data_IF_720324008648
#
_entry.id   IF_720324008648
#
_cell.length_a   1.000
_cell.length_b   1.000
_cell.length_c   1.000
_cell.angle_alpha   90.00
_cell.angle_beta   90.00
_cell.angle_gamma   90.00
#
_symmetry.space_group_name_H-M   'P 1'
#
loop_
_entity.id
_entity.type
_entity.pdbx_description
1 polymer ?
#
# COMPACT_ATOMS: atom_id res chain seq x y z
N UNK A 1 4.34 42.90 -53.00
CA UNK A 1 3.42 41.99 -52.21
C UNK A 1 3.64 41.81 -51.13
N UNK A 2 2.13 42.12 -50.36
CA UNK A 2 1.52 42.09 -48.71
C UNK A 2 2.55 42.15 -47.82
N UNK A 3 2.97 43.01 -46.94
CA UNK A 3 2.05 43.68 -45.76
C UNK A 3 2.33 42.83 -44.26
N UNK A 4 3.60 42.78 -44.05
CA UNK A 4 3.24 44.11 -42.00
C UNK A 4 2.02 43.61 -41.51
N UNK A 5 1.79 43.57 -40.34
CA UNK A 5 2.44 43.95 -39.06
C UNK A 5 1.96 42.79 -37.65
N UNK A 6 3.03 42.72 -36.68
CA UNK A 6 2.23 42.44 -34.96
C UNK A 6 1.02 43.25 -35.30
N UNK A 7 0.25 42.70 -33.98
CA UNK A 7 0.03 43.13 -32.37
C UNK A 7 -0.77 42.01 -31.80
N UNK A 8 -0.61 42.46 -30.27
CA UNK A 8 -1.79 42.19 -29.22
C UNK A 8 -3.01 42.39 -29.00
N UNK A 9 -3.55 41.35 -28.51
CA UNK A 9 -4.84 41.83 -27.63
C UNK A 9 -6.01 40.98 -27.13
N UNK A 10 -6.34 40.83 -25.67
CA UNK A 10 -7.77 40.08 -25.52
C UNK A 10 -8.94 40.62 -26.10
N UNK A 11 -9.61 39.61 -26.00
CA UNK A 11 -11.69 39.70 -25.80
C UNK A 11 -11.94 38.39 -25.16
N UNK A 12 -13.14 38.58 -24.22
CA UNK A 12 -13.82 37.76 -23.78
C UNK A 12 -15.65 37.72 -24.09
N UNK A 13 -16.06 37.16 -23.35
CA UNK A 13 -17.50 36.86 -24.28
C UNK A 13 -17.85 35.63 -24.69
N UNK A 14 -18.83 35.07 -24.29
CA UNK A 14 -19.60 34.43 -23.30
C UNK A 14 -21.08 34.18 -24.40
N UNK A 15 -21.31 32.95 -24.16
CA UNK A 15 -22.96 32.66 -24.20
C UNK A 15 -22.96 31.12 -23.14
N UNK A 16 -23.56 30.79 -22.77
CA UNK A 16 -24.30 30.15 -21.73
C UNK A 16 -24.84 27.95 -22.05
N UNK A 17 -24.06 27.28 -21.02
CA UNK A 17 -25.10 26.25 -20.48
C UNK A 17 -26.05 25.15 -21.36
N UNK A 18 -26.33 23.68 -20.90
CA UNK A 18 -26.18 23.27 -19.21
C UNK A 18 -25.16 21.66 -19.35
N UNK A 19 -24.87 21.74 -17.79
CA UNK A 19 -24.36 20.37 -17.81
C UNK A 19 -25.23 19.25 -17.85
N UNK A 20 -25.08 18.15 -19.06
CA UNK A 20 -25.84 16.68 -18.48
C UNK A 20 -25.05 15.54 -18.18
N UNK A 21 -24.76 14.47 -17.17
CA UNK A 21 -24.92 13.28 -16.75
C UNK A 21 -24.17 12.52 -17.58
N UNK A 22 -22.71 12.26 -17.68
CA UNK A 22 -22.26 10.99 -18.05
C UNK A 22 -22.95 9.82 -17.80
N UNK A 23 -24.01 9.45 -18.18
CA UNK A 23 -24.37 8.28 -18.20
C UNK A 23 -23.40 7.06 -18.71
N UNK A 24 -23.39 6.00 -18.23
CA UNK A 24 -22.36 5.21 -19.08
C UNK A 24 -23.02 4.18 -20.03
N UNK A 25 -22.36 4.77 -21.23
CA UNK A 25 -23.02 4.55 -22.23
C UNK A 25 -22.87 2.83 -22.84
N UNK A 26 -23.78 1.77 -22.80
CA UNK A 26 -23.50 0.30 -23.03
C UNK A 26 -22.95 0.64 -24.43
N UNK A 27 -21.92 -0.52 -24.97
CA UNK A 27 -21.66 -0.26 -26.21
C UNK A 27 -23.11 -0.05 -27.32
N UNK A 28 -23.22 0.52 -28.42
CA UNK A 28 -24.33 0.26 -29.43
C UNK A 28 -24.18 -1.16 -30.06
N UNK A 29 -25.28 -1.02 -30.25
CA UNK A 29 -25.43 -3.10 -31.09
C UNK A 29 -24.75 -3.12 -32.30
N UNK A 30 -24.72 -1.69 -32.98
CA UNK A 30 -23.62 -2.31 -34.37
C UNK A 30 -22.95 -2.25 -34.15
N UNK A 31 -21.96 -1.70 -33.34
CA UNK A 31 -20.10 -1.98 -32.76
C UNK A 31 -19.88 -3.23 -32.04
N UNK A 32 -21.06 -4.02 -31.88
CA UNK A 32 -21.11 -5.87 -31.41
C UNK A 32 -21.01 -6.51 -32.78
N UNK A 33 -21.78 -5.84 -33.17
CA UNK A 33 -22.22 -6.53 -34.62
C UNK A 33 -20.77 -6.53 -35.41
N UNK A 34 -20.25 -5.71 -35.78
CA UNK A 34 -18.80 -5.13 -36.42
C UNK A 34 -17.76 -6.08 -35.91
N UNK A 35 -17.76 -6.12 -34.24
CA UNK A 35 -16.91 -6.73 -33.91
C UNK A 35 -16.64 -8.65 -33.79
N UNK A 36 -17.89 -8.81 -33.99
CA UNK A 36 -18.52 -10.32 -34.29
C UNK A 36 -18.40 -10.28 -35.56
N UNK A 37 -18.47 -9.88 -36.53
CA UNK A 37 -18.16 -9.93 -37.85
C UNK A 37 -16.84 -10.06 -38.04
N UNK A 38 -15.93 -9.11 -37.14
CA UNK A 38 -14.16 -9.20 -37.73
C UNK A 38 -13.90 -10.28 -37.29
N UNK A 39 -14.14 -11.02 -35.97
CA UNK A 39 -14.05 -12.01 -35.09
C UNK A 39 -14.78 -13.35 -35.64
N UNK A 40 -15.67 -13.50 -36.78
CA UNK A 40 -15.60 -14.14 -37.63
C UNK A 40 -15.16 -14.35 -38.97
N UNK A 41 -14.91 -13.10 -39.42
CA UNK A 41 -13.31 -13.16 -40.33
C UNK A 41 -12.25 -13.84 -40.21
N UNK A 42 -12.00 -13.25 -39.21
CA UNK A 42 -10.67 -13.54 -38.30
C UNK A 42 -10.67 -15.11 -38.41
N UNK A 43 -11.50 -15.60 -37.91
CA UNK A 43 -11.66 -17.23 -37.37
C UNK A 43 -12.20 -18.10 -38.64
N UNK A 44 -12.46 -17.41 -40.01
CA UNK A 44 -12.76 -18.25 -41.33
C UNK A 44 -11.15 -18.20 -42.03
N UNK A 45 -10.56 -16.94 -41.56
CA UNK A 45 -9.08 -16.81 -42.56
C UNK A 45 -8.09 -17.94 -42.09
N UNK A 46 -7.92 -18.00 -40.43
CA UNK A 46 -7.08 -18.77 -39.60
C UNK A 46 -7.55 -20.05 -40.14
N UNK A 47 -8.78 -20.63 -40.32
CA UNK A 47 -9.27 -22.44 -40.77
C UNK A 47 -8.92 -22.20 -42.38
N UNK A 48 -9.19 -21.19 -43.17
CA UNK A 48 -8.34 -21.57 -44.04
C UNK A 48 -6.89 -21.45 -44.62
N UNK A 49 -6.26 -20.90 -43.81
CA UNK A 49 -4.64 -20.76 -44.05
C UNK A 49 -4.31 -22.23 -43.16
N UNK A 50 -5.10 -22.66 -42.27
CA UNK A 50 -4.50 -24.31 -40.98
C UNK A 50 -3.78 -25.48 -42.50
N UNK A 51 -4.93 -25.11 -43.49
CA UNK A 51 -4.10 -26.37 -44.19
C UNK A 51 -3.22 -26.17 -45.37
N UNK A 52 -2.69 -25.04 -45.23
CA UNK A 52 -1.81 -24.57 -46.37
C UNK A 52 -0.51 -24.36 -45.55
N UNK A 53 -0.94 -24.03 -44.15
CA UNK A 53 0.63 -24.01 -43.22
C UNK A 53 0.96 -25.37 -42.56
N UNK A 54 -0.24 -26.61 -42.54
CA UNK A 54 0.19 -28.11 -42.24
C UNK A 54 0.65 -28.39 -43.53
N UNK A 55 0.60 -28.18 -44.74
CA UNK A 55 0.95 -28.81 -46.16
C UNK A 55 2.78 -28.23 -45.85
N UNK A 56 2.67 -27.13 -45.96
CA UNK A 56 4.43 -26.56 -45.74
C UNK A 56 5.36 -26.74 -44.81
N UNK A 57 4.48 -27.03 -43.60
CA UNK A 57 5.41 -27.85 -42.81
C UNK A 57 5.78 -28.81 -42.81
N UNK A 58 4.97 -29.91 -43.21
CA UNK A 58 4.89 -31.75 -43.49
C UNK A 58 6.02 -31.34 -44.69
N UNK A 59 5.42 -30.58 -45.96
CA UNK A 59 6.50 -30.58 -46.66
C UNK A 59 7.91 -30.13 -46.51
N UNK A 60 8.51 -28.92 -45.85
CA UNK A 60 9.73 -29.00 -45.33
C UNK A 60 9.94 -29.75 -44.24
N UNK A 61 9.55 -30.67 -43.61
CA UNK A 61 10.09 -31.55 -42.48
C UNK A 61 9.89 -32.90 -43.62
N UNK A 62 9.92 -33.42 -44.34
CA UNK A 62 9.87 -33.72 -45.32
C UNK A 62 11.08 -33.90 -46.12
N UNK A 63 11.01 -32.30 -46.38
CA UNK A 63 12.25 -32.38 -47.16
C UNK A 63 13.67 -31.88 -46.57
N UNK A 64 13.32 -31.41 -45.24
CA UNK A 64 14.73 -31.76 -44.34
C UNK A 64 14.95 -33.13 -44.17
N UNK A 65 14.08 -34.03 -43.96
CA UNK A 65 14.17 -35.73 -43.86
C UNK A 65 14.84 -36.12 -45.25
N UNK A 66 14.71 -35.45 -46.17
CA UNK A 66 15.02 -36.26 -47.56
C UNK A 66 16.83 -35.75 -48.19
N UNK A 67 17.38 -34.57 -47.25
CA UNK A 67 18.65 -34.13 -48.11
C UNK A 67 19.88 -34.46 -46.84
N UNK A 68 18.88 -35.47 -45.87
CA UNK A 68 20.37 -36.48 -45.23
C UNK A 68 21.28 -37.98 -45.98
N UNK A 69 21.79 -37.88 -47.26
CA UNK A 69 22.11 -39.13 -46.91
C UNK A 69 23.79 -38.97 -46.82
N UNK A 70 24.45 -39.74 -45.44
CA UNK A 70 26.14 -40.02 -45.59
C UNK A 70 26.23 -39.36 -44.78
N UNK A 71 27.28 -39.41 -43.40
CA UNK A 71 28.25 -40.35 -43.22
C UNK A 71 27.98 -41.05 -41.29
N UNK A 72 27.69 -42.34 -41.56
CA UNK A 72 27.98 -42.72 -40.27
C UNK A 72 29.31 -42.96 -39.61
N UNK A 73 30.11 -41.62 -39.64
CA UNK A 73 31.61 -41.77 -38.98
C UNK A 73 31.53 -41.67 -37.60
N UNK A 74 32.04 -42.93 -37.38
CA UNK A 74 32.32 -43.47 -35.36
C UNK A 74 32.72 -42.41 -34.81
N UNK A 75 32.69 -41.40 -34.37
CA UNK A 75 33.03 -40.53 -33.85
C UNK A 75 33.38 -41.18 -32.20
N UNK A 76 34.64 -40.84 -32.10
CA UNK A 76 35.04 -41.74 -30.83
C UNK A 76 33.85 -41.11 -29.53
N UNK A 77 33.35 -42.37 -28.50
CA UNK A 77 32.26 -42.53 -27.98
C UNK A 77 33.28 -41.07 -26.50
N UNK A 78 32.14 -40.12 -26.54
CA UNK A 78 32.04 -38.89 -25.56
C UNK A 78 31.96 -40.10 -24.29
N UNK A 79 33.23 -39.49 -23.35
CA UNK A 79 32.62 -39.91 -22.11
C UNK A 79 31.41 -39.99 -21.55
N UNK A 80 30.80 -40.93 -20.45
CA UNK A 80 29.67 -40.55 -19.93
C UNK A 80 29.80 -38.81 -18.93
N UNK A 81 28.59 -38.30 -19.22
CA UNK A 81 29.07 -37.06 -18.51
C UNK A 81 29.07 -37.54 -17.07
N UNK A 82 30.04 -37.35 -16.39
CA UNK A 82 30.34 -37.27 -14.97
C UNK A 82 29.21 -36.61 -14.15
N UNK A 83 28.82 -37.25 -13.42
CA UNK A 83 27.40 -36.56 -12.29
C UNK A 83 28.23 -35.98 -11.41
N UNK A 84 27.40 -34.24 -11.64
CA UNK A 84 28.59 -33.46 -10.68
C UNK A 84 28.51 -33.86 -9.44
N UNK A 85 29.75 -33.84 -8.70
CA UNK A 85 29.41 -34.36 -7.23
C UNK A 85 29.58 -33.27 -6.17
N UNK A 86 29.07 -32.31 -7.12
CA UNK A 86 28.80 -30.89 -5.95
C UNK A 86 28.06 -29.92 -6.70
N UNK A 87 26.77 -28.77 -5.82
CA UNK A 87 26.52 -28.16 -5.74
C UNK A 87 26.38 -26.66 -5.41
N UNK A 88 26.30 -25.63 -5.43
CA UNK A 88 26.22 -24.23 -4.63
C UNK A 88 24.49 -24.58 -3.71
N UNK A 89 24.17 -23.99 -2.42
CA UNK A 89 22.98 -23.66 -1.90
C UNK A 89 23.05 -22.17 -1.25
N UNK A 90 22.55 -21.98 -1.02
CA UNK A 90 21.62 -20.82 0.28
C UNK A 90 21.45 -21.61 1.44
N UNK A 91 22.28 -21.30 1.98
CA UNK A 91 22.13 -22.28 3.54
C UNK A 91 20.69 -21.72 4.18
N UNK A 92 20.21 -20.45 3.90
CA UNK A 92 19.15 -20.21 4.55
C UNK A 92 18.18 -19.52 3.57
N UNK A 93 17.31 -19.74 3.25
CA UNK A 93 16.32 -18.63 2.70
C UNK A 93 16.14 -17.21 2.73
N UNK A 94 16.19 -15.97 1.96
CA UNK A 94 16.18 -14.82 2.25
C UNK A 94 14.69 -14.20 2.79
N UNK A 95 14.96 -13.34 4.09
CA UNK A 95 13.40 -13.02 4.66
C UNK A 95 12.64 -11.91 3.83
N UNK A 96 11.61 -11.90 3.90
CA UNK A 96 10.55 -11.54 2.95
C UNK A 96 9.88 -10.89 4.09
N UNK A 97 9.17 -9.73 3.51
CA UNK A 97 9.27 -9.05 2.08
C UNK A 97 10.94 -8.43 1.74
N UNK A 98 11.28 -8.37 0.49
CA UNK A 98 12.42 -7.77 0.05
C UNK A 98 11.79 -6.48 -0.74
N UNK A 99 12.86 -5.11 -0.52
CA UNK A 99 12.44 -3.71 -1.07
C UNK A 99 13.44 -3.15 -1.88
N UNK A 100 12.88 -2.49 -2.90
CA UNK A 100 14.07 -2.31 -3.41
C UNK A 100 15.57 -0.87 -3.14
N UNK A 101 16.77 -1.31 -2.98
CA UNK A 101 17.73 -0.61 -2.03
C UNK A 101 17.66 -1.01 -0.96
N UNK A 102 16.90 -1.80 -0.51
CA UNK A 102 17.37 -2.29 1.03
C UNK A 102 18.59 -3.48 1.05
N UNK A 103 19.30 -4.11 1.71
CA UNK A 103 20.33 -4.90 1.71
C UNK A 103 18.76 -6.24 2.31
N UNK A 104 19.39 -7.30 1.35
CA UNK A 104 19.06 -8.80 1.75
C UNK A 104 20.15 -9.83 2.87
N UNK A 105 18.71 -10.00 3.94
CA UNK A 105 19.15 -10.35 5.15
C UNK A 105 18.56 -12.08 4.91
N UNK A 106 19.25 -12.91 5.35
CA UNK A 106 18.60 -14.60 6.01
C UNK A 106 17.01 -14.47 7.01
N UNK A 107 16.44 -15.55 6.40
CA UNK A 107 15.63 -15.35 7.62
C UNK A 107 15.74 -15.08 9.07
N UNK A 108 17.08 -15.14 9.13
CA UNK A 108 17.58 -14.98 11.07
C UNK A 108 17.98 -13.27 10.87
N UNK A 109 17.84 -12.59 10.32
CA UNK A 109 18.88 -11.22 9.93
C UNK A 109 19.83 -11.26 9.73
N UNK A 110 20.50 -12.49 9.33
CA UNK A 110 21.78 -12.34 9.02
C UNK A 110 22.14 -12.52 7.50
N UNK A 111 23.90 -11.82 7.17
CA UNK A 111 23.72 -11.68 5.87
C UNK A 111 23.93 -13.55 4.76
N UNK A 112 23.31 -13.39 4.05
CA UNK A 112 22.99 -14.58 3.14
C UNK A 112 24.38 -15.29 3.09
N UNK A 113 24.12 -16.58 3.08
CA UNK A 113 25.73 -17.52 3.09
C UNK A 113 24.93 -18.86 1.86
N UNK A 114 26.32 -18.52 0.76
CA UNK A 114 26.50 -19.67 -0.21
C UNK A 114 27.94 -20.39 0.46
N UNK A 115 26.93 -21.86 0.45
CA UNK A 115 27.95 -22.99 0.68
C UNK A 115 27.56 -24.16 -0.57
N UNK A 116 28.83 -24.72 -0.26
CA UNK A 116 29.52 -26.13 -1.47
C UNK A 116 28.72 -27.18 -0.83
N UNK A 117 27.77 -27.83 -1.33
CA UNK A 117 27.46 -29.06 -0.99
C UNK A 117 27.30 -30.32 -1.65
N UNK A 118 27.85 -31.32 -1.42
CA UNK A 118 27.48 -32.58 -1.74
C UNK A 118 26.36 -32.55 -2.67
N UNK A 119 26.36 -33.58 -3.88
CA UNK A 119 24.79 -33.56 -4.60
C UNK A 119 23.99 -35.10 -3.44
N UNK A 120 24.58 -35.79 -3.65
CA UNK A 120 24.38 -37.11 -3.25
C UNK A 120 23.66 -37.01 -1.75
N UNK A 121 24.64 -36.15 -0.65
CA UNK A 121 24.47 -35.97 1.20
C UNK A 121 23.91 -34.95 1.25
N UNK A 122 23.92 -33.93 0.17
CA UNK A 122 23.45 -32.33 1.01
C UNK A 122 23.92 -32.03 1.90
N UNK A 123 25.32 -32.71 2.23
CA UNK A 123 25.70 -31.93 3.65
C UNK A 123 27.30 -30.88 2.76
N UNK A 124 27.79 -30.00 3.40
CA UNK A 124 28.36 -29.05 3.22
C UNK A 124 29.85 -29.10 2.99
N UNK A 125 30.34 -29.29 2.21
CA UNK A 125 32.18 -29.71 1.55
C UNK A 125 32.29 -28.36 1.97
N UNK A 126 33.63 -29.01 2.80
CA UNK A 126 35.05 -28.35 2.62
C UNK A 126 35.87 -28.48 1.56
N UNK A 127 36.09 -26.93 0.67
CA UNK A 127 36.64 -27.52 -0.55
C UNK A 127 38.13 -26.54 -0.43
N UNK A 128 38.71 -27.20 -1.25
CA UNK A 128 40.41 -26.85 -0.69
C UNK A 128 40.80 -25.36 -1.26
N UNK A 129 40.25 -25.09 -2.83
CA UNK A 129 40.67 -23.91 -3.72
C UNK A 129 39.20 -23.30 -3.17
N UNK A 130 40.09 -21.54 -3.66
CA UNK A 130 39.20 -20.84 -4.05
C UNK A 130 38.30 -20.58 -5.14
N UNK A 131 36.66 -20.61 -5.29
CA UNK A 131 36.17 -20.33 -6.03
C UNK A 131 35.69 -19.24 -6.30
N UNK A 132 35.68 -18.81 -7.24
CA UNK A 132 34.57 -17.28 -7.73
C UNK A 132 33.31 -17.44 -7.98
N UNK A 133 32.28 -16.79 -7.24
CA UNK A 133 30.89 -17.30 -7.56
C UNK A 133 30.64 -15.81 -7.79
N UNK A 134 29.62 -15.68 -8.94
CA UNK A 134 28.66 -14.64 -9.53
C UNK A 134 26.99 -15.05 -8.57
N UNK A 135 26.56 -13.39 -8.19
CA UNK A 135 25.10 -13.82 -8.26
C UNK A 135 24.33 -12.95 -9.08
N UNK A 136 23.18 -13.51 -9.52
CA UNK A 136 22.81 -13.17 -10.57
C UNK A 136 21.00 -13.10 -10.47
N UNK A 137 20.15 -12.20 -10.91
CA UNK A 137 18.96 -12.32 -11.01
C UNK A 137 18.15 -12.94 -12.29
N UNK A 138 17.44 -14.41 -11.29
CA UNK A 138 16.47 -14.86 -12.75
C UNK A 138 15.01 -14.23 -12.70
N UNK A 139 14.71 -14.66 -13.69
CA UNK A 139 12.87 -14.66 -13.31
C UNK A 139 11.86 -15.71 -12.17
N UNK A 140 11.27 -15.28 -11.75
CA UNK A 140 10.73 -16.35 -10.84
C UNK A 140 10.25 -17.47 -11.22
N UNK A 141 9.54 -17.55 -12.80
CA UNK A 141 9.14 -18.34 -13.35
C UNK A 141 10.21 -19.18 -13.77
N UNK A 142 11.82 -19.07 -13.67
CA UNK A 142 12.56 -19.77 -14.14
C UNK A 142 12.88 -20.90 -13.14
N UNK A 143 13.14 -22.35 -13.53
CA UNK A 143 12.65 -23.09 -14.84
C UNK A 143 11.38 -23.27 -14.79
N UNK A 144 10.99 -22.80 -16.96
CA UNK A 144 9.80 -22.65 -16.79
C UNK A 144 8.43 -24.48 -16.31
N UNK A 145 9.25 -25.37 -16.53
CA UNK A 145 8.90 -26.75 -16.10
C UNK A 145 9.23 -26.84 -14.68
N UNK A 146 9.63 -26.47 -13.98
CA UNK A 146 9.85 -26.47 -12.64
C UNK A 146 10.53 -27.63 -12.26
N UNK A 147 11.62 -28.53 -13.25
CA UNK A 147 12.77 -28.89 -13.17
C UNK A 147 13.79 -28.38 -12.28
N UNK A 148 14.35 -29.81 -12.16
CA UNK A 148 15.86 -29.34 -11.34
C UNK A 148 16.96 -29.36 -11.73
N UNK A 149 17.01 -30.06 -12.83
CA UNK A 149 17.99 -30.08 -13.74
C UNK A 149 18.10 -29.04 -14.94
N UNK A 150 19.15 -28.11 -15.38
CA UNK A 150 19.28 -27.58 -16.37
C UNK A 150 20.63 -27.21 -17.38
N UNK A 151 20.59 -27.16 -18.37
CA UNK A 151 21.80 -26.66 -18.48
C UNK A 151 22.65 -25.37 -18.37
N UNK A 152 23.63 -25.01 -18.57
CA UNK A 152 24.27 -23.78 -18.18
C UNK A 152 23.37 -22.86 -18.81
N UNK A 153 23.63 -22.98 -20.26
CA UNK A 153 22.89 -22.16 -21.55
C UNK A 153 21.62 -21.66 -20.72
N UNK A 154 20.56 -22.77 -20.74
CA UNK A 154 19.01 -22.57 -19.75
C UNK A 154 19.50 -21.43 -18.78
N UNK A 155 20.36 -21.92 -17.89
CA UNK A 155 20.33 -20.88 -16.63
C UNK A 155 21.04 -19.69 -17.04
N UNK A 156 21.52 -19.66 -18.15
CA UNK A 156 22.40 -18.07 -18.59
C UNK A 156 20.73 -17.36 -19.27
N UNK A 157 19.43 -18.02 -20.25
CA UNK A 157 18.45 -17.32 -20.41
C UNK A 157 17.46 -17.01 -19.58
N UNK A 158 17.90 -18.12 -18.50
CA UNK A 158 16.87 -17.50 -17.12
C UNK A 158 17.19 -15.87 -16.20
N UNK A 159 18.49 -15.70 -16.70
CA UNK A 159 18.86 -14.40 -16.11
C UNK A 159 18.34 -13.12 -16.89
N UNK A 160 17.71 -12.33 -15.53
CA UNK A 160 17.06 -11.21 -15.71
C UNK A 160 18.17 -9.89 -16.28
N UNK A 161 18.28 -9.11 -17.51
CA UNK A 161 18.76 -8.13 -17.53
C UNK A 161 17.83 -7.04 -16.89
N UNK A 162 18.61 -6.18 -16.79
CA UNK A 162 18.10 -4.50 -16.74
C UNK A 162 17.35 -4.02 -17.36
N UNK A 163 16.52 -3.13 -17.51
CA UNK A 163 15.75 -2.30 -18.41
C UNK A 163 16.51 -0.99 -18.87
N UNK A 164 16.66 -0.64 -19.96
CA UNK A 164 17.70 -0.01 -20.95
C UNK A 164 17.07 0.85 -20.03
N UNK A 165 18.71 1.70 -19.97
CA UNK A 165 19.32 2.91 -19.34
C UNK A 165 19.15 2.70 -17.86
N UNK A 166 19.30 1.69 -17.44
CA UNK A 166 19.07 1.71 -15.88
C UNK A 166 20.18 1.04 -15.04
N UNK A 167 20.29 1.39 -13.77
CA UNK A 167 21.46 0.24 -13.03
C UNK A 167 21.56 -1.45 -13.05
N UNK A 168 22.68 -1.92 -12.94
CA UNK A 168 21.93 -3.32 -13.07
C UNK A 168 21.63 -3.68 -11.64
N UNK A 169 20.46 -4.56 -12.10
CA UNK A 169 19.27 -5.28 -11.38
C UNK A 169 19.73 -5.73 -10.15
N UNK A 170 20.90 -6.84 -9.69
CA UNK A 170 21.19 -6.49 -8.28
C UNK A 170 23.00 -5.42 -8.40
N UNK A 171 23.02 -5.31 -7.18
CA UNK A 171 24.16 -4.48 -6.76
C UNK A 171 24.79 -4.56 -5.68
N UNK A 172 25.97 -4.29 -5.49
CA UNK A 172 26.71 -4.65 -3.60
C UNK A 172 27.73 -5.87 -4.08
N UNK A 173 27.46 -7.09 -3.20
CA UNK A 173 28.27 -8.37 -3.04
C UNK A 173 27.55 -9.67 -3.93
N UNK A 174 27.73 -8.98 -5.70
CA UNK A 174 27.01 -9.81 -6.40
C UNK A 174 28.46 -10.71 -7.07
N UNK A 175 29.57 -10.10 -6.89
CA UNK A 175 30.87 -11.23 -7.26
C UNK A 175 31.44 -11.65 -6.09
N UNK A 176 31.49 -12.58 -5.47
CA UNK A 176 32.60 -13.30 -4.27
C UNK A 176 33.18 -14.32 -4.35
N UNK A 177 34.34 -14.55 -3.69
CA UNK A 177 34.61 -15.57 -3.60
C UNK A 177 34.83 -16.40 -2.32
N UNK A 178 34.34 -17.57 -2.73
CA UNK A 178 34.57 -18.32 -1.65
C UNK A 178 35.61 -19.47 -1.36
N UNK A 179 35.63 -19.25 -0.16
CA UNK A 179 36.60 -20.02 0.44
C UNK A 179 36.07 -21.26 1.57
N UNK A 180 36.74 -22.34 1.64
CA UNK A 180 36.63 -23.26 2.51
C UNK A 180 35.25 -24.19 2.21
N UNK A 181 34.45 -23.59 0.52
CA UNK A 181 33.30 -24.07 0.45
C UNK A 181 31.94 -23.07 1.12
N UNK A 182 32.63 -21.71 1.38
CA UNK A 182 31.87 -20.74 1.91
C UNK A 182 32.21 -19.46 1.10
N UNK A 183 30.60 -18.64 1.08
CA UNK A 183 30.66 -17.27 1.13
C UNK A 183 29.51 -16.43 1.59
N UNK A 184 29.67 -14.99 2.46
CA UNK A 184 28.98 -14.29 2.89
C UNK A 184 28.83 -13.55 1.82
N UNK A 185 27.32 -12.80 2.07
CA UNK A 185 26.67 -12.01 0.98
C UNK A 185 26.36 -11.08 2.02
N UNK A 186 27.20 -9.43 2.23
CA UNK A 186 26.45 -8.70 3.35
C UNK A 186 25.89 -7.52 2.55
N UNK A 187 26.24 -6.92 1.06
CA UNK A 187 25.26 -5.78 1.16
C UNK A 187 24.55 -5.82 -0.59
N UNK A 188 24.32 -7.42 -0.82
CA UNK A 188 23.71 -7.57 -2.22
C UNK A 188 21.83 -6.90 -1.65
N UNK A 189 21.69 -6.48 -2.61
CA UNK A 189 20.20 -5.01 -3.11
C UNK A 189 20.02 -5.69 -4.74
N UNK A 190 18.59 -5.59 -4.50
CA UNK A 190 17.36 -5.31 -6.03
C UNK A 190 17.45 -3.94 -5.98
N UNK A 191 17.99 -3.34 -7.55
CA UNK A 191 17.64 -1.71 -7.66
C UNK A 191 16.27 -1.45 -8.40
N UNK A 192 15.65 -2.33 -8.89
CA UNK A 192 14.40 -2.72 -9.41
C UNK A 192 13.32 -3.20 -8.83
N UNK A 193 12.53 -2.97 -8.75
CA UNK A 193 11.16 -4.09 -8.23
C UNK A 193 10.58 -5.01 -9.23
N UNK A 194 9.99 -6.00 -8.88
CA UNK A 194 9.84 -7.03 -10.06
C UNK A 194 8.28 -6.45 -10.62
N UNK A 195 7.53 -5.70 -10.53
CA UNK A 195 6.54 -5.47 -10.88
C UNK A 195 6.34 -5.36 -12.56
N UNK A 196 7.63 -5.16 -13.15
CA UNK A 196 7.79 -4.42 -14.74
C UNK A 196 8.03 -5.92 -15.44
N UNK A 197 8.48 -6.86 -15.05
CA UNK A 197 8.53 -8.35 -15.22
C UNK A 197 7.10 -9.36 -15.37
N UNK A 198 6.82 -10.19 -16.16
CA UNK A 198 5.40 -10.62 -17.09
C UNK A 198 5.09 -11.66 -15.27
N UNK A 199 6.60 -12.19 -14.51
CA UNK A 199 5.77 -13.21 -13.57
C UNK A 199 6.08 -12.92 -12.28
N UNK A 200 5.95 -11.37 -12.39
CA UNK A 200 6.14 -10.21 -11.01
C UNK A 200 6.78 -10.61 -10.01
N UNK A 201 7.84 -11.65 -10.37
CA UNK A 201 8.75 -12.42 -9.08
C UNK A 201 10.23 -11.96 -9.61
N UNK A 202 11.41 -12.31 -8.90
CA UNK A 202 12.56 -12.66 -9.03
C UNK A 202 13.05 -13.99 -8.43
N UNK A 203 14.27 -14.30 -8.81
CA UNK A 203 14.69 -15.46 -7.48
C UNK A 203 16.25 -14.48 -7.75
N UNK A 204 17.17 -15.20 -6.75
CA UNK A 204 18.37 -15.16 -6.61
C UNK A 204 19.47 -16.24 -7.46
N UNK A 205 20.07 -16.31 -8.44
CA UNK A 205 20.98 -17.07 -8.62
C UNK A 205 22.17 -17.17 -8.32
N UNK A 206 22.54 -18.10 -7.79
CA UNK A 206 24.09 -18.28 -7.88
C UNK A 206 24.93 -19.59 -8.86
N UNK A 207 26.31 -18.85 -9.77
CA UNK A 207 26.79 -19.97 -9.87
C UNK A 207 28.47 -19.48 -10.26
N UNK A 208 28.87 -20.64 -10.55
CA UNK A 208 30.71 -19.92 -10.65
C UNK A 208 30.83 -19.74 -11.67
N UNK A 209 31.97 -18.32 -11.50
CA UNK A 209 32.03 -17.60 -12.29
C UNK A 209 32.69 -18.40 -13.93
N UNK A 210 32.08 -18.08 -14.92
CA UNK A 210 32.38 -18.93 -16.45
C UNK A 210 34.09 -19.01 -16.67
N UNK A 211 34.60 -20.20 -16.76
CA UNK A 211 36.37 -19.88 -17.09
C UNK A 211 37.22 -19.91 -15.70
N UNK A 212 36.82 -19.30 -14.66
CA UNK A 212 37.04 -19.59 -13.25
C UNK A 212 37.90 -20.66 -12.38
N UNK A 213 37.12 -21.95 -12.88
CA UNK A 213 37.77 -23.01 -12.79
C UNK A 213 37.56 -23.99 -13.56
N UNK A 214 38.73 -24.96 -13.72
CA UNK A 214 39.22 -26.07 -14.96
C UNK A 214 38.91 -27.71 -14.02
N UNK A 215 37.82 -27.52 -13.04
CA UNK A 215 37.49 -28.98 -12.69
C UNK A 215 36.11 -29.19 -12.99
N UNK A 216 35.62 -30.46 -12.31
CA UNK A 216 34.08 -31.13 -12.61
C UNK A 216 32.90 -29.65 -12.31
N UNK A 217 31.88 -30.19 -13.18
CA UNK A 217 30.65 -28.94 -13.44
C UNK A 217 30.17 -29.02 -11.73
N UNK A 218 30.02 -27.77 -11.06
CA UNK A 218 29.68 -27.40 -9.73
C UNK A 218 27.83 -26.86 -10.67
N UNK A 219 27.17 -27.65 -9.87
CA UNK A 219 25.59 -26.98 -10.26
C UNK A 219 25.46 -25.31 -9.53
N UNK A 220 24.57 -24.88 -10.28
CA UNK A 220 24.44 -23.52 -9.97
C UNK A 220 22.89 -23.71 -8.35
N UNK A 221 22.80 -22.98 -7.76
CA UNK A 221 21.92 -22.78 -7.00
C UNK A 221 21.17 -22.06 -7.49
N UNK A 222 19.47 -21.37 -6.66
CA UNK A 222 18.47 -20.09 -6.97
C UNK A 222 17.84 -20.15 -5.32
N UNK A 223 17.50 -19.58 -5.58
CA UNK A 223 16.19 -19.01 -4.08
C UNK A 223 14.85 -19.17 -4.60
N UNK A 224 13.91 -19.63 -3.93
CA UNK A 224 12.45 -19.66 -4.22
C UNK A 224 12.00 -18.14 -4.65
N UNK A 225 10.76 -18.18 -5.26
CA UNK A 225 10.86 -17.05 -6.04
C UNK A 225 10.05 -16.08 -5.40
N UNK A 226 10.29 -14.40 -5.44
CA UNK A 226 9.80 -13.75 -4.28
C UNK A 226 9.51 -12.08 -5.19
N UNK A 227 8.82 -11.79 -4.43
CA UNK A 227 8.31 -10.10 -4.89
C UNK A 227 9.18 -9.58 -4.58
N UNK A 228 9.52 -8.48 -5.25
CA UNK A 228 10.35 -7.22 -4.91
C UNK A 228 9.76 -6.05 -4.95
N UNK A 229 9.69 -5.34 -4.06
CA UNK A 229 8.78 -4.46 -4.06
C UNK A 229 9.63 -2.95 -4.12
N UNK A 230 8.65 -1.64 -4.67
CA UNK A 230 9.29 -0.58 -4.47
C UNK A 230 9.41 -0.23 -2.77
N UNK A 231 10.87 0.45 -2.68
CA UNK A 231 10.91 0.98 -1.15
C UNK A 231 9.87 2.51 -1.11
N UNK A 232 9.80 3.05 -2.12
CA UNK A 232 9.24 4.33 -1.94
C UNK A 232 7.67 3.75 -1.58
N UNK A 233 6.75 2.70 -2.03
CA UNK A 233 5.58 2.59 -1.16
C UNK A 233 5.79 1.90 0.45
N UNK A 234 6.44 1.76 0.64
CA UNK A 234 6.46 1.02 2.06
C UNK A 234 7.01 2.34 3.12
N UNK A 235 8.04 3.70 2.47
CA UNK A 235 8.21 4.51 3.31
C UNK A 235 7.20 5.22 3.18
N UNK A 236 6.05 5.02 2.30
CA UNK A 236 5.11 6.13 2.14
C UNK A 236 3.38 5.93 2.52
N UNK A 237 3.68 4.38 3.06
CA UNK A 237 2.33 3.76 3.89
C UNK A 237 1.67 4.75 4.71
N UNK A 238 -0.06 4.59 4.27
CA UNK A 238 -0.30 4.97 5.37
C UNK A 238 -1.05 3.82 6.69
N UNK A 239 -0.92 4.39 7.42
CA UNK A 239 -1.24 4.49 9.20
C UNK A 239 -2.08 3.68 9.57
N UNK A 240 -2.83 2.50 9.59
CA UNK A 240 -4.27 2.60 9.88
C UNK A 240 -4.50 1.98 11.71
N UNK A 241 -4.70 2.32 12.70
CA UNK A 241 -5.61 3.89 12.46
C UNK A 241 -4.00 4.94 12.20
N UNK A 242 -4.02 5.69 11.89
CA UNK A 242 -3.10 7.26 11.97
C UNK A 242 -2.35 7.36 13.45
N UNK A 243 -1.41 7.80 13.90
CA UNK A 243 -0.77 8.14 15.04
C UNK A 243 -0.75 9.67 15.02
N UNK A 244 -0.89 10.80 16.06
CA UNK A 244 -0.74 11.99 17.03
C UNK A 244 -0.26 12.62 16.01
N UNK A 245 1.76 11.76 16.27
CA UNK A 245 2.98 12.40 16.08
C UNK A 245 3.07 12.07 14.43
N UNK A 246 2.04 11.04 13.45
CA UNK A 246 2.48 11.17 11.95
C UNK A 246 2.37 12.56 11.48
N UNK A 247 3.01 12.33 10.46
CA UNK A 247 3.06 13.55 9.41
C UNK A 247 1.37 13.62 8.65
N UNK A 248 0.82 14.93 8.15
CA UNK A 248 -0.14 14.44 7.78
C UNK A 248 -0.46 13.80 6.19
N UNK A 249 0.49 13.77 5.32
CA UNK A 249 0.41 12.85 4.56
C UNK A 249 0.50 11.77 4.49
N UNK A 250 0.23 11.18 5.76
CA UNK A 250 0.23 9.67 6.12
C UNK A 250 -1.34 9.57 5.89
N UNK A 251 -2.10 10.07 6.37
CA UNK A 251 -3.59 10.25 5.97
C UNK A 251 -3.60 10.26 4.63
N UNK A 252 -5.14 10.07 4.26
CA UNK A 252 -5.56 9.32 2.77
C UNK A 252 -5.55 10.36 1.93
N UNK A 253 -5.88 10.15 0.73
CA UNK A 253 -5.34 11.50 -0.54
C UNK A 253 -4.31 12.68 -0.49
N UNK A 254 -3.70 12.53 0.51
CA UNK A 254 -2.50 13.30 0.89
C UNK A 254 -1.28 12.58 0.53
N UNK A 255 -0.62 13.12 -0.53
CA UNK A 255 0.71 12.45 -0.72
C UNK A 255 1.89 13.11 -0.64
N UNK A 256 2.77 12.64 0.34
CA UNK A 256 4.20 13.08 0.78
C UNK A 256 4.59 13.99 -0.42
N UNK A 257 5.32 15.23 -0.25
CA UNK A 257 5.59 16.59 -1.42
C UNK A 257 4.19 16.43 -2.14
N UNK A 258 2.93 16.51 -1.83
CA UNK A 258 1.88 16.76 -2.56
C UNK A 258 1.09 17.76 -2.92
N UNK A 259 0.24 18.61 -3.50
CA UNK A 259 0.26 19.84 -3.35
C UNK A 259 -0.80 20.33 -2.06
N UNK A 260 -1.30 18.85 -1.29
CA UNK A 260 -2.04 19.26 -0.59
C UNK A 260 -1.04 19.73 0.98
N UNK A 261 -0.41 18.61 0.72
CA UNK A 261 0.67 18.25 1.75
C UNK A 261 1.64 20.02 2.27
N UNK A 262 1.53 20.24 0.84
CA UNK A 262 2.44 21.28 0.47
C UNK A 262 1.52 22.75 1.56
N UNK A 263 0.10 23.04 0.65
CA UNK A 263 -1.00 23.82 1.88
C UNK A 263 -0.95 24.01 3.09
N UNK A 264 -0.83 22.39 3.49
CA UNK A 264 -1.11 22.14 5.05
C UNK A 264 -0.23 23.06 5.70
N UNK A 265 1.15 22.42 5.16
CA UNK A 265 2.37 22.72 5.79
C UNK A 265 2.58 23.69 5.70
N UNK A 266 2.17 24.83 4.77
CA UNK A 266 2.36 26.52 4.89
C UNK A 266 1.54 27.21 5.54
N UNK A 267 0.35 26.23 6.24
CA UNK A 267 -0.61 26.99 7.23
C UNK A 267 -0.18 25.90 8.37
N UNK A 268 0.88 25.53 8.56
CA UNK A 268 1.47 25.15 10.31
C UNK A 268 0.44 23.82 10.55
N UNK A 269 0.07 23.10 9.49
CA UNK A 269 -0.66 21.43 9.60
C UNK A 269 0.08 20.73 9.29
N UNK A 270 1.03 20.55 10.11
CA UNK A 270 2.42 19.05 10.11
C UNK A 270 1.68 17.71 10.28
N UNK A 271 1.24 17.70 11.11
CA UNK A 271 1.06 16.46 12.00
C UNK A 271 -0.42 15.71 12.01
N UNK A 272 -0.81 14.72 12.09
CA UNK A 272 -2.08 14.17 12.18
C UNK A 272 -2.94 15.01 13.39
N UNK A 273 -2.37 15.11 14.51
CA UNK A 273 -2.62 16.14 15.38
C UNK A 273 -3.27 17.00 15.54
N UNK A 274 -2.59 18.52 14.54
CA UNK A 274 -2.84 19.08 14.23
C UNK A 274 -3.53 19.25 13.50
N UNK A 275 -4.03 18.46 12.27
CA UNK A 275 -4.96 18.18 11.13
C UNK A 275 -6.39 17.94 12.36
N UNK A 276 -6.44 16.79 12.57
CA UNK A 276 -7.56 16.71 13.83
C UNK A 276 -8.29 17.70 14.21
N UNK A 277 -7.43 18.01 15.14
CA UNK A 277 -7.55 19.27 15.82
C UNK A 277 -8.01 20.80 15.28
N UNK A 278 -7.65 21.30 14.03
CA UNK A 278 -8.34 22.06 13.11
C UNK A 278 -9.26 21.64 12.19
N UNK A 279 -9.70 20.16 12.45
CA UNK A 279 -10.99 19.58 11.56
C UNK A 279 -11.98 19.79 12.32
N UNK A 280 -11.48 19.37 13.88
CA UNK A 280 -12.75 19.39 14.88
C UNK A 280 -13.40 21.00 15.05
N UNK A 281 -11.96 22.10 15.27
CA UNK A 281 -12.51 23.82 15.66
C UNK A 281 -13.18 24.17 14.20
N UNK A 282 -12.40 24.28 13.56
CA UNK A 282 -11.93 25.09 12.01
C UNK A 282 -12.22 24.04 10.66
N UNK A 283 -13.33 23.51 10.71
CA UNK A 283 -13.44 22.44 9.22
C UNK A 283 -13.37 23.38 8.24
N UNK A 284 -14.51 24.56 8.57
CA UNK A 284 -14.34 24.92 7.27
C UNK A 284 -12.94 25.56 6.31
N UNK A 285 -12.31 26.42 7.15
CA UNK A 285 -11.23 27.02 7.32
C UNK A 285 -9.88 25.52 7.01
N UNK A 286 -9.75 24.58 7.22
CA UNK A 286 -9.69 23.45 7.34
C UNK A 286 -9.84 22.83 5.32
N UNK A 287 -11.11 23.04 4.75
CA UNK A 287 -11.34 22.62 3.79
C UNK A 287 -10.91 24.29 3.03
N UNK A 288 -11.16 24.92 3.08
CA UNK A 288 -10.56 26.15 2.35
C UNK A 288 -8.96 25.89 2.02
N UNK A 289 -7.96 25.78 3.28
CA UNK A 289 -6.79 25.56 2.81
C UNK A 289 -6.23 24.46 1.66
N UNK A 290 -6.92 23.45 1.77
CA UNK A 290 -7.02 22.21 0.91
C UNK A 290 -7.43 22.96 -0.61
N UNK A 291 -8.53 23.81 -0.73
CA UNK A 291 -9.17 24.09 -1.91
C UNK A 291 -9.87 23.01 -2.96
N UNK A 292 -10.24 24.15 -3.65
CA UNK A 292 -11.15 23.11 -4.91
C UNK A 292 -10.78 21.42 -5.59
N UNK A 293 -9.46 22.14 -5.22
CA UNK A 293 -8.82 20.48 -6.03
C UNK A 293 -9.19 18.77 -4.75
N UNK A 294 -9.25 18.93 -3.65
CA UNK A 294 -10.21 18.72 -2.72
C UNK A 294 -11.26 18.32 -3.54
N UNK A 295 -11.59 17.10 -3.98
CA UNK A 295 -12.69 16.61 -4.22
C UNK A 295 -13.66 15.99 -3.10
N UNK A 296 -15.31 16.47 -2.60
CA UNK A 296 -16.25 15.52 -1.44
C UNK A 296 -15.99 14.19 -1.02
N UNK A 297 -15.59 13.64 -2.24
CA UNK A 297 -15.01 11.69 -2.13
C UNK A 297 -13.65 11.89 -1.39
N UNK A 298 -12.73 12.89 -1.49
CA UNK A 298 -11.23 13.18 -1.18
C UNK A 298 -11.35 13.23 0.21
N UNK A 299 -11.91 14.38 0.72
CA UNK A 299 -12.50 15.23 1.66
C UNK A 299 -12.94 14.21 3.13
N UNK A 300 -13.83 13.32 2.59
CA UNK A 300 -14.73 12.40 3.23
C UNK A 300 -13.72 11.47 3.61
N UNK A 301 -12.64 10.96 2.66
CA UNK A 301 -11.76 9.50 3.15
C UNK A 301 -11.15 9.86 3.90
N UNK A 302 -10.17 11.25 3.32
CA UNK A 302 -9.20 12.02 4.66
C UNK A 302 -9.70 12.58 5.98
N UNK A 303 -10.66 12.44 5.72
CA UNK A 303 -11.28 12.99 7.49
C UNK A 303 -11.69 12.01 7.93
N UNK A 304 -12.57 11.15 7.62
CA UNK A 304 -12.59 9.84 8.18
C UNK A 304 -11.31 9.19 8.54
N UNK A 305 -10.68 9.11 7.86
CA UNK A 305 -9.49 8.21 8.30
C UNK A 305 -8.73 9.03 9.42
N UNK A 306 -8.60 9.96 9.11
CA UNK A 306 -7.96 11.24 10.43
C UNK A 306 -8.93 11.11 11.44
N UNK A 307 -10.38 10.37 11.67
CA UNK A 307 -11.43 10.57 12.94
C UNK A 307 -11.20 8.82 13.55
N UNK A 308 -9.67 8.35 12.74
CA UNK A 308 -9.63 6.97 13.60
C UNK A 308 -8.43 7.04 14.27
N UNK A 309 -8.12 8.47 14.30
CA UNK A 309 -6.95 8.32 15.35
C UNK A 309 -7.18 8.78 16.30
N UNK A 310 -6.88 7.31 17.56
CA UNK A 310 -6.94 7.89 18.92
C UNK A 310 -6.52 8.97 19.57
N UNK A 311 -7.26 9.36 20.68
CA UNK A 311 -6.75 10.41 21.21
C UNK A 311 -5.85 9.60 22.30
N UNK A 312 -4.68 10.73 23.30
CA UNK A 312 -4.12 10.02 24.39
C UNK A 312 -4.39 10.60 25.27
N UNK A 313 -3.73 10.18 26.65
CA UNK A 313 -5.25 10.18 28.31
C UNK A 313 -5.06 11.11 28.76
N UNK A 314 -4.25 12.56 27.99
CA UNK A 314 -3.94 14.10 28.16
C UNK A 314 -5.10 14.99 27.93
N UNK A 315 -5.77 15.28 29.24
CA UNK A 315 -7.00 16.45 28.97
C UNK A 315 -6.57 17.65 29.15
N UNK A 316 -6.80 18.52 28.79
CA UNK A 316 -6.28 20.24 28.35
C UNK A 316 -7.18 21.05 29.58
N UNK A 317 -6.94 22.13 30.17
CA UNK A 317 -7.99 23.01 30.82
C UNK A 317 -7.69 24.66 29.79
N UNK A 318 -8.52 25.16 29.21
CA UNK A 318 -8.61 25.97 28.79
C UNK A 318 -9.84 27.33 30.25
N UNK A 319 -9.25 28.61 30.79
CA UNK A 319 -9.91 28.95 32.02
C UNK A 319 -10.28 30.49 31.19
N UNK A 320 -11.56 30.70 31.31
CA UNK A 320 -11.47 32.18 31.34
C UNK A 320 -12.64 33.02 32.53
N UNK A 321 -12.60 34.11 32.35
CA UNK A 321 -13.56 34.47 33.33
C UNK A 321 -14.73 34.25 33.94
N UNK A 322 -15.48 33.75 32.45
CA UNK A 322 -17.25 33.56 32.34
C UNK A 322 -16.98 31.48 32.13
N UNK A 323 -15.94 30.75 32.33
CA UNK A 323 -16.00 29.23 31.96
C UNK A 323 -14.46 28.77 31.69
N UNK A 324 -14.87 27.23 32.09
CA UNK A 324 -13.72 26.63 31.66
C UNK A 324 -13.99 25.38 31.00
N UNK A 325 -13.02 25.19 29.83
CA UNK A 325 -13.09 24.11 28.70
C UNK A 325 -12.36 23.27 29.03
N UNK A 326 -12.46 21.79 28.82
CA UNK A 326 -11.59 20.49 28.77
C UNK A 326 -11.68 20.01 27.74
N UNK A 327 -10.56 19.82 26.88
CA UNK A 327 -10.01 19.24 25.93
C UNK A 327 -9.35 17.67 26.08
N UNK A 328 -9.75 17.02 24.89
CA UNK A 328 -8.37 15.98 25.16
C UNK A 328 -7.59 16.29 23.84
N UNK A 329 -6.36 15.75 23.62
CA UNK A 329 -5.28 16.18 22.80
C UNK A 329 -5.69 16.33 21.36
N UNK A 330 -6.90 16.01 20.68
CA UNK A 330 -7.17 16.26 19.72
C UNK A 330 -8.56 17.09 19.48
N UNK A 331 -8.26 17.92 20.56
CA UNK A 331 -9.63 18.76 20.92
C UNK A 331 -11.33 18.07 21.12
N UNK A 332 -11.25 17.07 21.36
CA UNK A 332 -12.83 16.54 21.35
C UNK A 332 -13.05 17.10 22.79
N UNK A 333 -14.07 17.84 23.09
CA UNK A 333 -14.80 18.43 24.55
C UNK A 333 -14.78 16.97 25.78
N UNK A 334 -14.09 17.27 26.69
CA UNK A 334 -14.56 16.16 27.68
C UNK A 334 -15.26 16.73 28.61
N UNK A 335 -15.28 18.22 28.97
CA UNK A 335 -16.34 18.52 30.57
C UNK A 335 -15.84 20.42 29.84
N UNK A 336 -16.94 20.55 30.67
CA UNK A 336 -17.16 22.37 30.37
C UNK A 336 -17.76 22.76 31.93
N UNK A 337 -17.21 23.88 32.13
CA UNK A 337 -17.94 24.48 33.51
C UNK A 337 -18.22 25.52 33.15
N UNK A 338 -18.94 26.29 33.60
CA UNK A 338 -20.10 27.29 33.31
C UNK A 338 -20.41 28.42 34.62
N UNK A 339 -19.51 29.40 35.43
CA UNK A 339 -20.50 30.07 36.41
C UNK A 339 -20.12 29.20 37.47
N UNK A 340 -18.62 28.35 37.39
CA UNK A 340 -18.33 27.15 38.54
C UNK A 340 -19.11 26.14 38.58
N UNK A 341 -19.83 25.80 37.73
CA UNK A 341 -21.29 24.70 37.79
C UNK A 341 -20.59 23.68 35.92
N UNK A 342 -19.98 22.72 36.36
CA UNK A 342 -20.16 21.37 35.45
C UNK A 342 -21.45 21.21 35.09
N UNK A 343 -21.50 21.40 33.13
CA UNK A 343 -22.48 21.11 32.29
C UNK A 343 -22.12 19.64 32.20
N UNK A 344 -23.41 18.90 31.65
CA UNK A 344 -23.01 17.49 30.77
C UNK A 344 -23.49 18.54 29.25
N UNK A 345 -22.57 17.61 28.27
CA UNK A 345 -22.36 18.00 26.86
C UNK A 345 -23.66 18.03 26.25
N UNK A 346 -24.90 16.83 26.91
CA UNK A 346 -26.03 17.05 26.11
C UNK A 346 -27.32 17.20 26.92
N UNK A 347 -26.71 18.29 27.92
CA UNK A 347 -28.10 19.26 28.35
C UNK A 347 -27.75 20.72 28.36
N UNK A 348 -26.47 20.60 27.25
CA UNK A 348 -26.08 22.39 26.74
C UNK A 348 -27.83 23.13 25.89
N UNK A 349 -27.93 23.91 26.38
CA UNK A 349 -28.86 24.98 25.37
C UNK A 349 -28.17 25.51 24.40
N UNK A 350 -28.80 26.44 23.46
CA UNK A 350 -28.20 26.75 22.07
C UNK A 350 -27.88 27.15 22.75
N UNK A 351 -27.77 28.49 23.03
CA UNK A 351 -27.32 29.71 23.88
C UNK A 351 -25.83 29.04 24.74
N UNK A 352 -25.79 28.24 25.52
CA UNK A 352 -24.45 27.41 26.18
C UNK A 352 -23.79 26.57 24.84
N UNK A 353 -24.24 26.24 23.61
CA UNK A 353 -23.29 25.44 22.55
C UNK A 353 -22.39 26.10 22.27
N UNK A 354 -22.92 27.76 21.67
CA UNK A 354 -22.84 28.73 20.94
C UNK A 354 -21.12 29.31 22.10
N UNK A 355 -21.61 29.73 23.16
CA UNK A 355 -21.03 29.93 23.98
C UNK A 355 -19.62 28.88 24.11
N UNK A 356 -19.80 27.62 24.41
CA UNK A 356 -18.21 26.39 24.28
C UNK A 356 -17.96 26.60 22.83
N UNK A 357 -18.97 26.58 21.70
CA UNK A 357 -18.24 26.98 20.52
C UNK A 357 -17.02 27.95 20.73
N UNK A 358 -17.30 29.09 21.26
CA UNK A 358 -16.65 30.34 21.01
C UNK A 358 -15.30 30.02 22.00
N UNK A 359 -15.20 29.06 23.48
CA UNK A 359 -14.36 28.58 24.42
C UNK A 359 -13.46 27.99 23.37
N UNK A 360 -14.09 26.59 22.71
CA UNK A 360 -13.54 26.12 22.17
C UNK A 360 -12.51 26.90 21.24
N UNK A 361 -12.65 27.72 20.20
CA UNK A 361 -12.28 28.45 18.92
C UNK A 361 -10.89 29.24 19.88
N UNK A 362 -11.27 29.86 20.97
CA UNK A 362 -10.03 30.22 21.84
C UNK A 362 -9.15 29.59 22.53
N UNK A 363 -9.55 28.41 22.85
CA UNK A 363 -8.51 27.62 23.71
C UNK A 363 -7.72 26.81 22.47
N UNK A 364 -8.22 26.72 20.92
CA UNK A 364 -7.39 26.45 20.35
C UNK A 364 -6.13 27.52 19.30
N UNK A 365 -6.75 28.70 19.51
CA UNK A 365 -6.12 30.11 19.14
C UNK A 365 -4.90 29.92 20.13
N UNK A 366 -5.00 29.66 21.53
CA UNK A 366 -4.13 30.01 22.51
C UNK A 366 -3.92 28.62 23.08
N UNK A 367 -3.80 27.03 22.05
CA UNK A 367 -3.60 26.18 22.65
C UNK A 367 -2.31 25.82 23.03
N UNK A 368 -1.39 26.86 23.01
CA UNK A 368 0.10 27.15 23.16
C UNK A 368 0.36 26.83 24.73
N UNK A 369 -1.02 27.73 25.38
CA UNK A 369 -0.86 27.99 27.05
C UNK A 369 -1.82 27.38 28.06
N UNK A 370 -2.41 26.27 26.87
CA UNK A 370 -3.39 24.80 27.84
C UNK A 370 -2.60 24.69 29.16
N UNK A 371 -3.23 24.36 30.20
CA UNK A 371 -2.97 23.58 31.25
C UNK A 371 -3.17 22.63 31.31
N UNK A 372 -2.28 21.26 31.21
CA UNK A 372 -2.61 20.06 31.91
C UNK A 372 -3.29 19.60 33.26
N UNK A 373 -4.41 19.27 32.85
CA UNK A 373 -5.67 18.49 33.92
C UNK A 373 -5.16 17.39 34.51
N UNK A 374 -5.37 17.17 35.73
CA UNK A 374 -4.98 15.82 36.41
C UNK A 374 -5.91 15.06 35.53
N UNK A 375 -6.08 13.53 35.47
CA UNK A 375 -6.89 13.13 34.93
C UNK A 375 -7.79 12.52 35.83
N UNK A 376 -8.83 13.52 36.21
CA UNK A 376 -9.51 12.45 37.48
C UNK A 376 -10.44 11.55 36.48
N UNK A 377 -10.26 10.07 36.47
CA UNK A 377 -10.68 8.51 36.27
C UNK A 377 -12.52 9.19 37.23
N UNK A 378 -13.20 8.80 36.53
CA UNK A 378 -14.65 8.31 37.02
C UNK A 378 -15.06 7.30 37.91
N UNK A 379 -14.71 7.44 39.61
CA UNK A 379 -14.92 6.79 40.72
C UNK A 379 -16.14 6.92 41.05
N UNK A 380 -16.97 5.83 40.09
CA UNK A 380 -18.65 5.40 40.19
C UNK A 380 -18.88 5.46 41.34
N UNK A 381 -20.25 5.83 42.07
CA UNK A 381 -21.11 5.25 43.37
C UNK A 381 -20.61 5.66 44.42
N UNK A 382 -20.45 6.68 45.24
CA UNK A 382 -20.86 6.82 46.87
C UNK A 382 -22.16 7.99 47.00
N UNK A 383 -23.32 7.58 47.93
CA UNK A 383 -24.06 8.43 48.12
C UNK A 383 -24.09 9.49 49.16
N UNK A 384 -25.40 9.99 48.75
CA UNK A 384 -25.90 10.65 50.00
C UNK A 384 -25.26 11.70 50.15
N UNK A 385 -25.40 13.32 50.05
CA UNK A 385 -26.29 13.94 51.03
C UNK A 385 -26.78 15.69 50.22
N UNK A 386 -27.90 15.32 50.00
CA UNK A 386 -28.42 16.99 49.53
C UNK A 386 -28.14 18.05 50.91
N UNK A 387 -27.99 18.78 50.70
CA UNK A 387 -28.72 20.37 51.06
C UNK A 387 -29.20 21.13 50.22
N UNK A 388 -30.36 20.82 50.05
CA UNK A 388 -31.17 22.55 49.53
C UNK A 388 -30.65 23.50 50.23
N UNK A 389 -30.07 24.55 49.25
CA UNK A 389 -30.00 25.74 49.25
C UNK A 389 -30.86 26.29 48.37
N UNK A 390 -31.89 26.96 47.98
CA UNK A 390 -32.58 27.65 47.37
C UNK A 390 -31.87 28.84 47.12
N UNK A 391 -31.71 28.85 45.85
CA UNK A 391 -31.27 30.71 45.62
C UNK A 391 -31.43 30.57 44.18
N UNK A 392 -32.15 31.13 43.48
CA UNK A 392 -32.23 31.25 41.93
C UNK A 392 -32.01 32.89 41.57
N UNK A 393 -30.21 32.94 41.74
CA UNK A 393 -30.17 34.32 41.24
C UNK A 393 -29.98 34.10 39.26
N UNK A 394 -30.97 34.60 38.62
CA UNK A 394 -30.54 34.77 37.15
C UNK A 394 -29.62 35.28 36.80
N UNK A 395 -28.55 34.57 36.18
CA UNK A 395 -27.28 35.53 36.09
C UNK A 395 -27.99 35.95 34.66
N UNK A 396 -27.67 37.12 34.37
CA UNK A 396 -28.01 37.53 32.79
C UNK A 396 -26.82 37.29 32.19
N UNK A 397 -26.30 36.37 31.51
CA UNK A 397 -25.51 36.37 29.88
C UNK A 397 -25.56 37.56 29.81
N UNK A 398 -24.81 38.08 29.35
CA UNK A 398 -24.68 39.61 28.16
C UNK A 398 -24.94 39.20 26.81
N UNK A 399 -25.55 40.18 26.36
CA UNK A 399 -26.23 40.29 24.58
C UNK A 399 -25.03 40.63 24.00
N UNK A 400 -24.79 39.19 23.08
CA UNK A 400 -23.46 39.85 21.76
C UNK A 400 -24.03 40.94 21.21
N UNK A 401 -22.86 41.84 21.24
CA UNK A 401 -22.54 42.96 19.82
C UNK A 401 -23.28 42.66 18.61
N UNK A 402 -23.59 43.22 17.94
CA UNK A 402 -24.21 43.05 16.77
C UNK A 402 -23.73 42.09 15.40
N UNK A 403 -23.93 41.14 14.78
CA UNK A 403 -22.71 39.82 14.17
C UNK A 403 -22.88 40.75 12.82
N UNK A 404 -21.79 40.29 12.50
CA UNK A 404 -21.35 40.17 11.32
C UNK A 404 -22.02 39.27 10.64
N UNK A 405 -22.84 40.14 9.37
CA UNK A 405 -23.83 39.20 8.30
C UNK A 405 -22.73 37.99 7.82
N UNK A 406 -22.88 37.17 7.90
CA UNK A 406 -22.53 35.84 7.17
C UNK A 406 -22.58 34.72 8.28
N UNK A 407 -23.13 33.53 6.83
CA UNK A 407 -23.82 32.03 7.60
C UNK A 407 -25.31 31.37 7.29
N UNK A 408 -25.83 31.19 6.48
CA UNK A 408 -26.74 30.33 6.37
C UNK A 408 -25.99 29.08 6.60
N UNK A 409 -26.50 27.89 7.42
CA UNK A 409 -25.79 26.60 7.08
C UNK A 409 -24.76 26.20 7.50
N UNK A 410 -24.47 26.14 8.84
CA UNK A 410 -23.97 25.10 9.91
C UNK A 410 -24.32 23.81 9.93
N UNK A 411 -23.75 22.97 9.56
CA UNK A 411 -24.42 21.29 10.39
C UNK A 411 -24.14 21.20 11.35
N UNK A 412 -25.37 20.55 12.60
CA UNK A 412 -25.26 20.28 13.75
C UNK A 412 -24.23 19.35 14.19
N UNK A 413 -23.52 19.70 15.44
CA UNK A 413 -22.17 18.80 15.67
C UNK A 413 -22.93 17.85 16.13
N UNK A 414 -22.52 16.26 16.00
CA UNK A 414 -23.58 15.55 16.68
C UNK A 414 -21.88 14.90 17.15
N UNK A 415 -22.57 15.24 19.36
CA UNK A 415 -21.41 14.49 19.88
C UNK A 415 -21.41 13.11 19.75
N UNK A 416 -20.33 12.25 19.97
CA UNK A 416 -19.85 10.77 19.65
C UNK A 416 -20.71 10.01 20.96
N UNK A 417 -21.62 9.12 21.11
CA UNK A 417 -22.34 8.29 21.43
C UNK A 417 -21.50 7.17 21.89
N UNK A 418 -20.88 7.19 23.34
CA UNK A 418 -20.32 5.72 23.80
C UNK A 418 -21.79 4.37 23.97
N UNK A 419 -22.02 3.81 22.56
CA UNK A 419 -22.78 3.05 23.04
C UNK A 419 -22.48 1.76 23.92
N UNK A 420 -22.35 1.66 24.93
CA UNK A 420 -22.30 0.81 26.15
C UNK A 420 -23.31 -0.29 25.66
N UNK A 421 -22.98 -1.53 24.86
CA UNK A 421 -24.04 -2.77 25.16
C UNK A 421 -23.83 -3.41 26.38
N UNK A 422 -25.09 -3.86 26.75
CA UNK A 422 -25.41 -4.41 28.26
C UNK A 422 -25.38 -6.18 27.97
N UNK A 423 -24.39 -6.03 28.78
CA UNK A 423 -24.33 -7.73 28.61
C UNK A 423 -25.65 -8.62 29.81
N UNK A 424 -26.16 -9.16 28.35
CA UNK A 424 -26.89 -10.21 28.37
C UNK A 424 -26.75 -12.44 28.65
N UNK A 425 -27.13 -11.98 29.99
CA UNK A 425 -26.84 -13.33 30.33
C UNK A 425 -27.13 -14.41 30.02
N UNK A 426 -26.22 -15.66 29.95
CA UNK A 426 -26.00 -16.87 29.31
C UNK A 426 -27.34 -17.60 29.42
N UNK A 427 -27.76 -18.22 28.02
CA UNK A 427 -28.11 -19.34 28.19
C UNK A 427 -27.84 -20.15 26.86
N UNK A 428 -27.62 -21.73 27.12
CA UNK A 428 -27.36 -22.53 25.93
C UNK A 428 -28.01 -22.34 24.80
N UNK A 429 -27.65 -23.21 23.85
CA UNK A 429 -27.51 -24.19 22.46
C UNK A 429 -27.92 -23.65 21.23
N UNK A 430 -27.79 -24.80 20.60
CA UNK A 430 -27.67 -25.22 18.87
C UNK A 430 -26.35 -25.09 18.65
N UNK A 431 -26.05 -26.01 17.83
CA UNK A 431 -26.31 -27.29 17.16
C UNK A 431 -26.26 -26.75 15.62
N UNK A 432 -25.31 -26.73 15.15
CA UNK A 432 -25.08 -26.43 13.89
C UNK A 432 -25.46 -27.54 12.42
N UNK A 433 -26.25 -27.17 11.41
CA UNK A 433 -26.39 -28.27 10.62
C UNK A 433 -27.15 -27.38 9.41
N UNK A 434 -26.55 -28.03 8.27
CA UNK A 434 -26.70 -27.54 7.00
C UNK A 434 -28.04 -27.51 5.92
N UNK A 435 -28.22 -27.35 4.85
CA UNK A 435 -29.10 -27.77 4.32
C UNK A 435 -28.58 -28.40 3.11
N UNK A 436 -29.05 -29.94 2.79
CA UNK A 436 -28.51 -30.37 1.17
C UNK A 436 -29.78 -30.33 0.74
N UNK A 437 -29.27 -30.39 -0.73
CA UNK A 437 -30.47 -30.60 -1.71
C UNK A 437 -30.57 -32.30 -1.93
N UNK A 438 -32.47 -31.83 -2.34
CA UNK A 438 -32.63 -33.27 -2.91
C UNK A 438 -34.37 -32.74 -2.62
N UNK A 439 -35.01 -32.42 -3.68
CA UNK A 439 -35.97 -32.82 -3.77
C UNK A 439 -36.78 -33.55 -4.88
N UNK A 440 -37.46 -34.71 -5.26
CA UNK A 440 -37.53 -35.51 -6.51
C UNK A 440 -39.11 -35.12 -6.74
N UNK A 441 -39.44 -34.51 -8.18
CA UNK A 441 -40.43 -34.88 -8.79
C UNK A 441 -40.67 -35.98 -9.08
N UNK A 442 -42.22 -36.55 -8.84
CA UNK A 442 -42.74 -37.47 -9.64
C UNK A 442 -44.37 -36.77 -10.18
N UNK A 443 -44.52 -37.55 -11.80
CA UNK A 443 -45.42 -37.14 -12.21
C UNK A 443 -46.16 -38.32 -12.81
N UNK A 444 -47.14 -38.92 -12.41
CA UNK A 444 -48.24 -39.67 -13.40
C UNK A 444 -48.62 -39.40 -14.77
N UNK A 445 -48.59 -40.17 -15.73
CA UNK A 445 -49.48 -40.04 -16.94
C UNK A 445 -48.41 -40.07 -17.78
#
# INVERSE_FOLDING_TARGET
MAAKRLHDGYEHDGDDQPDDKRMRRLPSFSTVIREAMMQKHMHNLFRLLEPLFRRVVQEELQAGLMQSPRYIDRSPATPPAERPAWKLAFRTPPQLPIFTGSKIEDTNGSPLEIVLVDVDTGAPVAFPQALRVELVPLFGDFPPDGREDWTPEDYQKGVVKEREGKRPLLTGDVNLTMREGRATVSELQFTDNSSWVRCRKFRIGVRVVPGSYDGARILEAMTEPFMVRDHRGELYRKHYPPVLGDKVWRLEKIGKEGAFHRKLRHNNVVTVQEFVRMLMVKPDELRAILGEGMTDRMWEATTNHAKTCLPDDKVYAYATQHGTIYVNSVFTVVRVEIGGVEWPLQQLNRTQTMFVQQLMLEAYEHRHSLQEAEAFMPHGHAANNVPMLQNVAHVAVPAPAEPPLWYPNAPEIEFPVDDMVPISQANNNFGYQWPGQGQVFNMPG
#
